data_IF_950886078520
#
_entry.id   IF_950886078520
#
_cell.length_a   1.000
_cell.length_b   1.000
_cell.length_c   1.000
_cell.angle_alpha   90.00
_cell.angle_beta   90.00
_cell.angle_gamma   90.00
#
_symmetry.space_group_name_H-M   'P 1'
#
loop_
_entity.id
_entity.type
_entity.pdbx_description
1 polymer ?
#
# COMPACT_ATOMS: atom_id res chain seq x y z
N UNK A 1 -8.19 -29.01 15.67
CA UNK A 1 -7.06 -28.35 15.37
C UNK A 1 -7.02 -26.96 16.28
N UNK A 2 -6.49 -27.14 17.90
CA UNK A 2 -6.65 -25.83 18.60
C UNK A 2 -6.17 -24.45 17.94
N UNK A 3 -6.52 -23.64 17.25
CA UNK A 3 -6.45 -22.75 16.30
C UNK A 3 -5.50 -21.83 17.76
N UNK A 4 -3.80 -21.82 16.90
CA UNK A 4 -2.83 -21.19 17.56
C UNK A 4 -2.82 -19.97 17.49
N UNK A 5 -3.30 -19.63 18.79
CA UNK A 5 -3.16 -17.75 18.64
C UNK A 5 -1.98 -17.00 18.04
N UNK A 6 -1.84 -16.74 16.98
CA UNK A 6 -1.04 -15.77 16.37
C UNK A 6 -0.90 -14.35 16.64
N UNK A 7 -0.52 -13.98 17.76
CA UNK A 7 -0.99 -12.19 17.59
C UNK A 7 -0.40 -11.57 16.43
N UNK A 8 -1.27 -10.67 15.90
CA UNK A 8 -0.49 -9.99 15.10
C UNK A 8 0.44 -8.66 15.34
N UNK A 9 1.61 -8.35 14.45
CA UNK A 9 2.44 -7.87 14.80
C UNK A 9 2.12 -6.34 14.96
N UNK A 10 2.43 -5.29 15.55
CA UNK A 10 1.88 -4.01 15.93
C UNK A 10 2.13 -3.05 14.77
N UNK A 11 0.85 -2.55 14.10
CA UNK A 11 0.54 -1.77 13.16
C UNK A 11 2.33 -1.09 12.86
N UNK A 12 2.72 -0.45 13.27
CA UNK A 12 3.70 0.39 12.77
C UNK A 12 5.24 -0.67 12.45
N UNK A 13 4.91 -1.69 13.33
CA UNK A 13 6.48 -2.47 12.70
C UNK A 13 6.14 -3.19 11.34
N UNK A 14 5.19 -3.72 10.58
CA UNK A 14 4.79 -3.12 9.72
C UNK A 14 5.57 -2.45 8.31
N UNK A 15 4.99 -1.34 8.39
CA UNK A 15 5.47 -0.21 7.48
C UNK A 15 6.74 -0.19 7.71
N UNK A 16 7.32 -0.38 9.39
CA UNK A 16 9.01 -0.28 9.55
C UNK A 16 9.72 -1.64 9.09
N UNK A 17 9.15 -2.57 8.73
CA UNK A 17 9.50 -3.70 8.00
C UNK A 17 9.66 -3.31 6.45
N UNK A 18 8.63 -2.95 5.83
CA UNK A 18 8.55 -2.45 4.58
C UNK A 18 9.76 -1.68 4.23
N UNK A 19 9.73 -0.60 5.03
CA UNK A 19 10.57 0.23 5.27
C UNK A 19 12.00 -0.21 4.87
N UNK A 20 12.67 -1.08 5.75
CA UNK A 20 13.83 -1.56 6.22
C UNK A 20 14.07 -2.23 4.60
N UNK A 21 12.90 -3.29 4.59
CA UNK A 21 13.65 -3.87 3.58
C UNK A 21 13.50 -2.50 1.95
N UNK A 22 12.71 -2.02 1.93
CA UNK A 22 13.26 -0.88 0.61
C UNK A 22 14.37 -0.06 0.71
N UNK A 23 15.14 0.30 1.85
CA UNK A 23 16.27 0.67 2.14
C UNK A 23 17.26 -0.37 2.06
N UNK A 24 17.05 -1.86 2.23
CA UNK A 24 18.22 -2.74 2.26
C UNK A 24 18.34 -3.15 0.45
N UNK A 25 17.07 -2.99 0.08
CA UNK A 25 17.10 -3.42 -1.79
C UNK A 25 17.43 -2.49 -2.27
N UNK A 26 17.47 -1.05 -2.38
CA UNK A 26 17.84 -0.56 -2.82
C UNK A 26 18.59 0.67 -2.71
N UNK A 27 19.14 1.54 -3.62
CA UNK A 27 20.48 2.36 -2.89
C UNK A 27 19.53 3.68 -2.70
N UNK A 28 18.34 3.60 -2.18
CA UNK A 28 17.33 4.56 -1.75
C UNK A 28 18.06 5.44 -0.99
N UNK A 29 18.50 6.80 -0.22
CA UNK A 29 19.01 7.50 0.82
C UNK A 29 17.67 7.89 1.34
N UNK A 30 18.13 7.51 2.85
CA UNK A 30 17.64 7.25 3.78
C UNK A 30 16.92 9.28 4.06
N UNK A 31 17.52 10.06 3.88
CA UNK A 31 17.27 11.13 4.11
C UNK A 31 16.45 11.53 3.14
N UNK A 32 16.20 11.39 1.68
CA UNK A 32 15.48 11.56 0.55
C UNK A 32 14.11 11.23 0.92
N UNK A 33 13.77 9.41 1.32
CA UNK A 33 13.49 9.01 1.64
C UNK A 33 12.36 9.89 2.76
N UNK A 34 13.11 10.27 3.76
CA UNK A 34 12.16 11.34 4.99
C UNK A 34 11.84 12.46 4.45
N UNK A 35 12.60 12.88 3.61
CA UNK A 35 12.04 14.67 2.45
C UNK A 35 10.72 14.28 1.92
N UNK A 36 10.45 12.98 1.27
CA UNK A 36 9.38 12.39 0.50
C UNK A 36 8.04 11.94 1.70
N UNK A 37 8.67 11.77 2.92
CA UNK A 37 7.34 11.23 3.69
C UNK A 37 6.90 12.68 4.18
N UNK A 38 8.00 13.13 4.92
CA UNK A 38 7.36 15.25 5.10
C UNK A 38 6.88 15.72 4.24
N UNK A 39 6.88 16.27 3.01
CA UNK A 39 6.14 16.67 2.05
C UNK A 39 5.00 16.11 1.75
N UNK A 40 4.74 14.63 2.37
CA UNK A 40 3.34 14.00 2.09
C UNK A 40 2.45 14.44 3.09
N UNK A 41 3.39 14.43 4.01
CA UNK A 41 2.66 14.67 5.18
C UNK A 41 2.30 16.10 5.74
N UNK A 42 3.29 16.93 5.24
CA UNK A 42 2.86 18.18 5.16
C UNK A 42 1.41 18.51 4.21
N UNK A 43 1.67 18.20 3.30
CA UNK A 43 0.65 18.19 1.98
C UNK A 43 -1.28 17.56 2.49
N UNK A 44 -0.72 16.87 3.05
CA UNK A 44 -2.16 15.89 3.69
C UNK A 44 -2.85 16.67 4.87
N UNK A 45 -1.65 16.88 5.83
CA UNK A 45 -2.18 17.32 7.13
C UNK A 45 -2.14 18.57 7.46
N UNK A 46 -3.67 19.45 7.97
CA UNK A 46 -3.49 20.42 8.31
C UNK A 46 -2.69 21.02 9.46
N UNK A 47 -2.19 22.42 9.04
CA UNK A 47 -0.69 22.80 10.10
C UNK A 47 -1.44 22.63 11.62
N UNK A 48 -2.38 22.90 11.79
CA UNK A 48 -3.04 23.05 13.34
C UNK A 48 -3.41 22.00 13.97
N UNK A 49 -3.25 20.62 12.94
CA UNK A 49 -3.66 19.33 14.26
C UNK A 49 -2.52 18.75 13.97
N UNK A 50 -1.26 18.70 13.28
CA UNK A 50 -0.10 18.25 13.15
C UNK A 50 0.47 17.83 14.47
N UNK A 51 1.04 16.54 14.71
CA UNK A 51 1.51 16.22 15.68
C UNK A 51 3.39 15.93 15.90
N UNK A 52 3.18 16.10 14.71
CA UNK A 52 5.34 15.51 13.98
C UNK A 52 5.44 16.94 13.25
N UNK A 53 6.95 17.14 14.04
CA UNK A 53 7.69 18.55 13.59
C UNK A 53 8.70 18.09 12.33
N UNK A 54 7.68 17.61 11.48
CA UNK A 54 8.52 17.71 10.33
C UNK A 54 8.50 18.91 9.52
N UNK A 55 9.81 19.15 8.29
CA UNK A 55 10.17 20.31 8.12
C UNK A 55 10.15 20.41 6.32
N UNK A 56 9.79 21.55 5.78
CA UNK A 56 10.69 21.49 4.32
C UNK A 56 11.25 22.88 4.52
N UNK A 57 12.06 23.25 2.97
CA UNK A 57 12.53 24.37 3.16
C UNK A 57 13.77 24.37 1.29
N UNK A 58 14.17 25.62 1.49
CA UNK A 58 14.76 25.61 0.43
C UNK A 58 16.19 26.06 0.42
N UNK A 59 17.45 25.64 -0.31
CA UNK A 59 18.54 26.55 -0.25
C UNK A 59 19.49 26.05 1.36
N UNK A 60 19.21 27.10 2.38
CA UNK A 60 20.29 26.41 3.52
C UNK A 60 19.31 25.45 4.42
N UNK A 61 17.65 26.19 4.63
CA UNK A 61 16.90 25.45 5.08
C UNK A 61 16.19 23.98 4.32
N UNK A 62 16.70 23.70 3.48
CA UNK A 62 16.32 22.50 2.91
C UNK A 62 17.49 21.47 3.85
N UNK A 63 18.62 22.01 4.42
CA UNK A 63 19.52 20.95 4.79
C UNK A 63 19.31 21.00 6.18
N UNK A 64 19.15 21.78 6.79
CA UNK A 64 18.59 21.20 8.40
C UNK A 64 17.83 20.41 8.35
N UNK A 65 16.12 20.92 6.98
CA UNK A 65 14.82 20.37 6.96
C UNK A 65 15.44 18.37 7.09
N UNK A 66 16.41 18.31 5.53
CA UNK A 66 16.98 17.03 5.57
C UNK A 66 17.34 16.09 6.78
N UNK A 67 18.00 17.14 7.42
CA UNK A 67 18.96 16.72 8.69
C UNK A 67 17.64 16.30 9.85
N UNK A 68 16.82 17.22 10.24
CA UNK A 68 15.52 17.15 11.20
C UNK A 68 14.85 15.89 10.87
N UNK A 69 13.79 16.09 9.43
CA UNK A 69 12.78 14.84 9.09
C UNK A 69 14.08 13.73 9.41
N UNK A 70 15.26 13.28 8.78
CA UNK A 70 15.77 11.83 8.84
C UNK A 70 15.99 11.69 10.43
N UNK A 71 16.32 12.43 11.49
CA UNK A 71 16.27 12.26 12.50
C UNK A 71 14.74 11.56 12.85
N UNK A 72 13.65 12.63 13.06
CA UNK A 72 12.77 12.33 13.47
C UNK A 72 12.22 10.94 13.20
N UNK A 73 12.55 10.41 11.36
CA UNK A 73 11.85 9.50 11.53
C UNK A 73 12.70 8.20 11.81
N UNK A 74 14.26 8.74 12.23
CA UNK A 74 15.22 7.65 12.74
C UNK A 74 14.42 7.22 14.01
N UNK A 75 14.58 7.95 14.91
CA UNK A 75 13.90 7.44 16.49
C UNK A 75 12.45 6.88 16.29
N UNK A 76 11.57 6.55 15.14
CA UNK A 76 10.69 5.63 15.49
C UNK A 76 10.97 4.72 14.78
N UNK A 77 11.90 4.20 13.92
CA UNK A 77 12.52 2.61 13.44
C UNK A 77 13.32 2.09 14.39
N UNK A 78 13.97 3.19 15.34
CA UNK A 78 14.91 2.55 16.58
C UNK A 78 14.04 2.47 17.87
N UNK A 79 12.64 2.56 17.50
CA UNK A 79 11.42 2.51 19.04
C UNK A 79 11.67 3.61 19.92
N UNK A 80 12.77 4.48 19.53
CA UNK A 80 12.99 5.86 20.52
C UNK A 80 11.23 6.13 21.02
N UNK A 81 10.72 6.24 19.98
CA UNK A 81 8.97 7.11 19.80
C UNK A 81 8.46 5.84 19.51
N UNK A 82 7.55 5.08 20.68
CA UNK A 82 7.08 4.02 20.81
C UNK A 82 5.55 3.95 19.88
N UNK A 83 4.92 5.30 19.18
CA UNK A 83 3.67 5.40 18.81
C UNK A 83 3.91 6.19 17.43
N UNK A 84 3.05 5.48 16.20
CA UNK A 84 3.35 6.21 15.06
C UNK A 84 1.78 7.11 15.01
N UNK A 85 1.77 7.88 15.24
CA UNK A 85 0.54 8.64 14.56
C UNK A 85 0.27 8.25 13.21
N UNK A 86 -1.00 7.91 12.97
CA UNK A 86 -1.63 7.52 12.21
C UNK A 86 -1.94 8.11 11.08
N UNK A 87 -1.46 9.73 11.17
CA UNK A 87 -1.56 10.83 9.80
C UNK A 87 -0.45 10.52 9.52
N UNK A 88 0.73 10.27 10.36
CA UNK A 88 2.29 10.04 9.62
C UNK A 88 2.28 8.84 9.25
N UNK A 89 1.14 7.49 9.30
CA UNK A 89 1.43 6.27 9.20
C UNK A 89 0.92 6.62 8.06
N UNK A 90 -0.10 6.96 7.59
CA UNK A 90 -0.73 6.94 6.02
C UNK A 90 1.05 7.79 5.18
N UNK A 91 0.79 8.84 5.31
CA UNK A 91 2.57 9.91 4.57
C UNK A 91 2.97 8.94 4.31
N UNK A 92 3.62 8.04 5.58
CA UNK A 92 4.88 7.02 5.66
C UNK A 92 4.53 6.04 4.47
N UNK A 93 3.52 5.61 4.60
CA UNK A 93 3.36 4.13 3.41
C UNK A 93 3.23 5.02 2.21
N UNK A 94 2.67 5.68 1.77
CA UNK A 94 2.46 6.45 0.41
C UNK A 94 3.79 7.26 -0.06
N UNK A 95 4.78 7.09 0.93
CA UNK A 95 6.33 7.87 0.18
C UNK A 95 7.18 6.61 -0.07
N UNK A 96 6.65 5.35 0.64
CA UNK A 96 7.35 3.87 0.14
C UNK A 96 7.24 4.07 -1.68
N UNK A 97 8.25 3.30 -2.14
CA UNK A 97 8.39 3.22 -3.33
C UNK A 97 7.42 1.71 -4.24
N UNK A 98 7.07 1.37 -4.87
CA UNK A 98 6.57 0.31 -5.30
C UNK A 98 8.27 -0.40 -5.69
N UNK A 99 8.02 -2.06 -6.04
CA UNK A 99 6.88 -2.89 -5.36
C UNK A 99 6.31 -2.45 -3.26
N UNK A 100 6.99 -1.96 -2.37
CA UNK A 100 7.26 -2.32 -1.25
C UNK A 100 5.37 -1.49 -0.39
N UNK A 101 5.28 -0.63 -1.28
CA UNK A 101 3.77 0.26 -1.03
C UNK A 101 2.95 -1.21 -1.41
N UNK A 102 3.12 -1.21 -2.01
CA UNK A 102 1.59 -2.20 -2.41
C UNK A 102 1.71 -3.46 -1.60
N UNK A 103 2.68 -4.43 -1.33
CA UNK A 103 3.08 -5.10 -0.21
C UNK A 103 2.50 -4.41 0.73
N UNK A 104 3.35 -3.23 1.52
CA UNK A 104 2.96 -3.15 2.78
C UNK A 104 1.58 -2.83 2.92
N UNK A 105 0.84 -2.36 1.99
CA UNK A 105 -0.79 -2.11 1.80
C UNK A 105 -1.66 -3.56 2.02
N UNK A 106 -1.12 -4.46 1.25
CA UNK A 106 -1.79 -5.85 1.85
C UNK A 106 -1.56 -6.13 2.89
N UNK A 107 -0.34 -6.36 3.55
CA UNK A 107 0.27 -7.02 4.88
C UNK A 107 -1.15 -5.54 5.71
N UNK A 108 -0.84 -4.55 5.73
CA UNK A 108 -1.79 -3.73 6.07
C UNK A 108 -3.31 -4.14 6.43
N UNK A 109 -3.87 -4.42 5.43
CA UNK A 109 -5.50 -4.77 5.09
C UNK A 109 -5.59 -5.84 5.77
N UNK A 110 -4.68 -7.37 5.49
CA UNK A 110 -4.68 -8.69 5.78
C UNK A 110 -4.71 -8.94 7.48
N UNK A 111 -4.08 -7.68 8.15
CA UNK A 111 -4.51 -7.60 9.51
C UNK A 111 -6.09 -7.88 9.95
N UNK A 112 -6.36 -6.89 9.13
CA UNK A 112 -8.33 -7.27 9.35
C UNK A 112 -9.03 -8.01 8.53
N UNK A 113 -9.13 -9.00 7.93
CA UNK A 113 -9.24 -9.96 7.23
C UNK A 113 -9.79 -9.19 5.64
N UNK A 114 -8.70 -7.93 5.26
CA UNK A 114 -9.16 -7.23 4.10
C UNK A 114 -8.59 -7.54 2.75
N UNK A 115 -8.52 -7.30 1.76
CA UNK A 115 -8.08 -7.22 0.54
C UNK A 115 -7.62 -5.84 0.45
N UNK A 116 -6.31 -5.13 -0.03
CA UNK A 116 -6.14 -4.08 -0.27
C UNK A 116 -6.53 -3.94 -2.36
N UNK A 117 -6.76 -3.22 -2.41
CA UNK A 117 -7.20 -3.03 -4.18
C UNK A 117 -6.94 -1.93 -4.21
N UNK A 118 -5.72 -1.63 -5.63
CA UNK A 118 -5.79 -0.27 -6.01
C UNK A 118 -6.67 0.62 -6.28
N UNK A 119 -7.46 1.51 -5.95
CA UNK A 119 -8.66 2.23 -6.53
C UNK A 119 -8.07 2.34 -8.27
N UNK A 120 -8.68 2.62 -8.83
CA UNK A 120 -8.45 3.56 -10.32
C UNK A 120 -7.99 4.50 -10.36
N UNK A 121 -7.09 5.03 -11.40
CA UNK A 121 -7.31 6.66 -11.60
C UNK A 121 -8.24 7.30 -11.78
N UNK A 122 -8.59 8.82 -11.80
CA UNK A 122 -9.78 9.23 -12.12
C UNK A 122 -9.97 9.86 -13.52
N UNK A 123 -8.74 8.63 -14.47
CA UNK A 123 -9.00 9.34 -16.09
C UNK A 123 -9.99 8.32 -17.08
N UNK A 124 -10.20 9.56 -17.31
CA UNK A 124 -11.66 9.44 -18.48
C UNK A 124 -11.08 8.28 -19.57
N UNK A 125 -9.85 7.75 -20.09
CA UNK A 125 -9.18 6.83 -20.72
C UNK A 125 -9.56 5.53 -20.75
N UNK A 126 -9.57 5.31 -18.82
CA UNK A 126 -10.35 3.80 -18.46
C UNK A 126 -11.21 3.44 -19.26
N UNK A 127 -12.60 4.44 -19.63
CA UNK A 127 -13.96 3.38 -19.74
C UNK A 127 -13.85 2.15 -20.89
N UNK A 128 -13.47 2.27 -21.69
CA UNK A 128 -13.24 1.37 -23.12
C UNK A 128 -11.88 -0.05 -22.58
N UNK A 129 -11.09 0.31 -21.73
CA UNK A 129 -10.29 -0.47 -21.11
C UNK A 129 -10.72 -1.66 -20.42
N UNK A 130 -11.98 -1.38 -19.41
CA UNK A 130 -12.31 -2.18 -18.48
C UNK A 130 -12.28 -3.68 -18.67
N UNK A 131 -13.56 -3.70 -19.29
CA UNK A 131 -13.84 -5.33 -20.11
C UNK A 131 -12.75 -5.70 -20.93
N UNK A 132 -11.78 -5.01 -21.54
CA UNK A 132 -10.56 -5.56 -22.00
C UNK A 132 -9.55 -6.10 -21.37
N UNK A 133 -9.19 -5.29 -20.32
CA UNK A 133 -8.24 -5.87 -19.09
C UNK A 133 -9.37 -6.53 -17.83
N UNK A 134 -10.24 -6.50 -17.77
CA UNK A 134 -10.89 -7.88 -17.21
C UNK A 134 -10.63 -9.52 -17.38
N UNK A 135 -11.59 -9.10 -18.78
CA UNK A 135 -11.02 -10.80 -19.72
C UNK A 135 -9.17 -10.83 -19.59
N UNK A 136 -7.84 -9.97 -19.43
CA UNK A 136 -6.97 -10.16 -19.73
C UNK A 136 -6.22 -10.33 -18.28
N UNK A 137 -6.87 -10.01 -17.26
CA UNK A 137 -6.56 -10.30 -15.84
C UNK A 137 -7.35 -11.57 -15.83
N UNK A 138 -8.42 -12.12 -15.95
CA UNK A 138 -9.07 -13.10 -15.46
C UNK A 138 -8.17 -14.10 -16.45
N UNK A 139 -7.70 -14.18 -17.78
CA UNK A 139 -6.54 -14.63 -18.47
C UNK A 139 -5.49 -15.92 -17.61
N UNK A 140 -4.53 -14.08 -17.48
CA UNK A 140 -3.39 -14.31 -16.51
C UNK A 140 -3.48 -15.45 -15.34
N UNK A 141 -4.85 -15.25 -14.32
CA UNK A 141 -5.01 -15.75 -13.55
C UNK A 141 -5.41 -17.50 -13.72
N UNK A 142 -6.17 -17.56 -14.88
CA UNK A 142 -6.46 -18.65 -15.28
C UNK A 142 -5.11 -19.64 -15.61
N UNK A 143 -4.05 -18.89 -16.38
CA UNK A 143 -2.58 -19.49 -16.32
C UNK A 143 -2.11 -19.58 -15.17
N UNK A 144 -1.95 -18.80 -14.08
CA UNK A 144 -1.39 -19.34 -12.52
C UNK A 144 -2.28 -20.33 -12.51
N UNK A 145 -3.25 -20.89 -12.60
CA UNK A 145 -3.79 -21.69 -11.60
C UNK A 145 -4.03 -23.14 -12.40
N UNK A 146 -3.44 -22.73 -13.72
CA UNK A 146 -3.62 -24.36 -14.19
C UNK A 146 -2.54 -25.05 -13.81
N UNK A 147 -1.70 -24.77 -13.49
CA UNK A 147 -0.76 -26.05 -12.89
C UNK A 147 -1.00 -26.46 -11.95
N UNK A 148 -1.74 -25.41 -10.78
CA UNK A 148 -2.12 -25.50 -9.41
C UNK A 148 -3.19 -26.67 -9.21
N UNK A 149 -4.09 -26.44 -10.58
CA UNK A 149 -4.97 -27.34 -10.47
C UNK A 149 -4.54 -28.69 -11.40
N UNK A 150 -3.16 -28.89 -11.87
CA UNK A 150 -2.86 -30.23 -12.64
C UNK A 150 -3.44 -31.39 -12.48
N UNK A 151 -3.10 -31.91 -11.11
CA UNK A 151 -4.44 -33.14 -10.10
C UNK A 151 -5.26 -32.88 -9.31
N UNK A 152 -6.12 -31.64 -9.54
CA UNK A 152 -7.41 -31.28 -9.57
C UNK A 152 -7.61 -30.99 -8.21
N UNK A 153 -6.61 -30.68 -6.85
CA UNK A 153 -6.52 -30.10 -5.69
C UNK A 153 -5.96 -29.08 -5.89
N UNK A 154 -6.18 -28.11 -4.64
CA UNK A 154 -4.77 -27.14 -4.08
C UNK A 154 -4.95 -27.19 -2.26
N UNK A 155 -3.64 -27.57 -2.63
CA UNK A 155 -2.87 -27.96 -1.02
C UNK A 155 -1.91 -27.46 -1.23
N UNK A 156 -1.06 -28.33 -0.06
CA UNK A 156 0.40 -27.61 0.61
C UNK A 156 1.64 -27.89 -0.60
N UNK A 157 1.20 -28.69 -1.81
CA UNK A 157 2.15 -28.72 -3.27
C UNK A 157 2.11 -27.84 -4.04
N UNK A 158 1.07 -26.48 -3.81
CA UNK A 158 1.10 -25.41 -4.39
C UNK A 158 1.77 -24.83 -3.89
N UNK A 159 2.61 -24.59 -3.04
CA UNK A 159 3.34 -23.36 -2.84
C UNK A 159 3.97 -23.02 -2.93
N UNK A 160 4.98 -23.37 -4.21
CA UNK A 160 5.50 -22.53 -5.35
C UNK A 160 4.84 -21.68 -6.48
N UNK A 161 3.57 -22.09 -6.39
CA UNK A 161 2.59 -21.19 -7.41
C UNK A 161 1.55 -20.42 -6.79
N UNK A 162 1.28 -20.33 -5.52
CA UNK A 162 0.42 -19.55 -4.64
C UNK A 162 0.94 -18.19 -4.52
N UNK A 163 2.33 -17.66 -4.72
CA UNK A 163 2.68 -16.04 -4.75
C UNK A 163 1.78 -15.68 -5.73
N UNK A 164 1.84 -16.59 -7.07
CA UNK A 164 1.88 -15.51 -8.51
C UNK A 164 -0.23 -15.63 -8.48
N UNK A 165 -0.69 -16.91 -8.16
CA UNK A 165 -2.41 -17.20 -7.95
C UNK A 165 -2.65 -15.83 -7.11
N UNK A 166 -1.91 -15.44 -6.25
CA UNK A 166 -2.26 -14.49 -4.99
C UNK A 166 -2.19 -13.33 -5.78
N UNK A 167 -0.81 -12.50 -6.25
CA UNK A 167 -1.04 -11.67 -6.79
C UNK A 167 -1.72 -11.06 -8.01
N UNK A 168 -2.08 -12.32 -8.84
CA UNK A 168 -2.46 -12.17 -10.38
C UNK A 168 -4.77 -12.25 -9.90
N UNK A 169 -4.97 -13.08 -8.87
CA UNK A 169 -6.20 -12.63 -8.15
C UNK A 169 -6.11 -11.24 -7.53
N UNK A 170 -5.37 -11.05 -7.21
CA UNK A 170 -5.66 -9.17 -6.52
C UNK A 170 -5.47 -8.27 -7.95
N UNK A 171 -5.44 -8.93 -9.18
CA UNK A 171 -5.21 -7.77 -10.22
C UNK A 171 -6.69 -8.00 -11.13
N UNK A 172 -6.97 -9.24 -10.56
CA UNK A 172 -8.18 -9.23 -11.42
C UNK A 172 -9.40 -8.80 -10.79
N UNK A 173 -9.11 -8.95 -9.23
CA UNK A 173 -10.28 -7.88 -8.21
C UNK A 173 -10.09 -6.61 -8.70
N UNK A 174 -8.66 -5.89 -8.91
CA UNK A 174 -8.78 -4.65 -9.04
C UNK A 174 -8.92 -3.93 -10.35
N UNK A 175 -9.49 -5.26 -11.74
CA UNK A 175 -9.70 -4.80 -12.77
C UNK A 175 -11.98 -5.03 -12.66
N UNK A 176 -12.03 -5.80 -11.64
CA UNK A 176 -13.60 -5.51 -11.20
C UNK A 176 -14.30 -4.38 -10.65
N UNK A 177 -13.16 -4.07 -9.58
CA UNK A 177 -13.49 -2.58 -9.00
C UNK A 177 -13.31 -1.62 -10.20
N UNK A 178 -12.24 -1.77 -11.06
CA UNK A 178 -12.18 -0.39 -11.61
C UNK A 178 -13.97 -0.33 -12.60
N UNK A 179 -13.85 -1.59 -13.49
CA UNK A 179 -15.29 -1.79 -14.07
C UNK A 179 -16.78 -1.03 -13.03
N UNK A 180 -16.88 -1.44 -11.55
CA UNK A 180 -17.61 -1.23 -10.88
C UNK A 180 -17.56 0.09 -10.72
N UNK A 181 -16.92 1.04 -10.32
CA UNK A 181 -16.58 2.50 -10.60
C UNK A 181 -16.96 3.05 -11.86
N UNK A 182 -16.55 2.54 -12.38
CA UNK A 182 -17.23 2.87 -13.90
C UNK A 182 -18.62 2.78 -13.64
N UNK A 183 -19.34 2.14 -13.73
CA UNK A 183 -20.61 1.46 -14.25
C UNK A 183 -21.19 2.51 -12.40
N UNK A 184 -20.73 2.40 -11.48
CA UNK A 184 -21.66 3.36 -10.70
C UNK A 184 -21.11 5.36 -10.78
N UNK A 185 -20.29 5.66 -11.91
CA UNK A 185 -20.51 7.02 -12.37
C UNK A 185 -21.48 7.18 -13.64
N UNK A 186 -22.15 6.28 -14.21
CA UNK A 186 -23.51 6.07 -14.82
C UNK A 186 -24.64 6.20 -14.19
N UNK A 187 -24.70 5.72 -12.58
CA UNK A 187 -25.93 6.36 -11.45
C UNK A 187 -25.93 7.63 -11.19
N UNK A 188 -26.82 8.41 -11.49
CA UNK A 188 -26.88 9.77 -10.52
C UNK A 188 -27.31 9.73 -9.74
N UNK A 189 -25.87 10.12 -8.75
CA UNK A 189 -26.80 10.47 -6.71
C UNK A 189 -28.19 10.82 -7.01
N UNK A 190 -28.95 9.92 -7.16
CA UNK A 190 -30.53 10.38 -6.74
C UNK A 190 -30.40 9.93 -5.08
N UNK A 191 -30.31 10.72 -4.60
CA UNK A 191 -30.96 10.66 -3.31
C UNK A 191 -30.59 10.66 -2.07
N UNK A 192 -29.47 11.40 -1.27
CA UNK A 192 -29.28 11.68 0.32
C UNK A 192 -29.05 13.03 0.24
N UNK A 193 -30.66 13.47 0.37
CA UNK A 193 -31.24 14.62 0.91
C UNK A 193 -32.40 13.74 1.77
N UNK A 194 -32.39 13.76 2.83
CA UNK A 194 -33.08 13.35 3.96
C UNK A 194 -32.21 14.22 5.51
#
# INVERSE_FOLDING_TARGET
MKGVRQFLPPRQQVVYAHTRRMLDATASNYTSFAMNVAERYLSMVAPDVRQVKLRTGEGVELIKAMENNAQVLRRYMDGTVKTLPADLEDAWVMALPEPFRGECERDLARRRGMLAVQMPADDEAAQAVGLARLAHEFGELMSALAPALADGKLDATDLPYARRILDESGDLISAVVALRRQVQALVPNSGVMA
#
